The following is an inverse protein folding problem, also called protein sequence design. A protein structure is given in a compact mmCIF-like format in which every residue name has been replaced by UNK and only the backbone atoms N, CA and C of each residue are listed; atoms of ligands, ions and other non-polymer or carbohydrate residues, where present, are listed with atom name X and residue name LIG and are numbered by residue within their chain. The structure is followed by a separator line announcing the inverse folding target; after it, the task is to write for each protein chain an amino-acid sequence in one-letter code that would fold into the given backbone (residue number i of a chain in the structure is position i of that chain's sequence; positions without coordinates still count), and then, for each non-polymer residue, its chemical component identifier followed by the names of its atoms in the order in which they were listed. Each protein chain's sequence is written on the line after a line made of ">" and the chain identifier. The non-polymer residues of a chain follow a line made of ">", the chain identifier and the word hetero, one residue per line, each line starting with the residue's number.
data_IF_010702613222
#
_entry.id   IF_010702613222
#
_cell.length_a   1.000
_cell.length_b   1.000
_cell.length_c   1.000
_cell.angle_alpha   90.00
_cell.angle_beta   90.00
_cell.angle_gamma   90.00
#
_symmetry.space_group_name_H-M   'P 1'
#
loop_
_entity.id
_entity.type
_entity.pdbx_description
1 polymer ?
#
# COMPACT_ATOMS: atom_id res chain seq x y z
N UNK A 1 -21.29 -6.82 -17.46
CA UNK A 1 -20.38 -6.61 -18.41
C UNK A 1 -20.75 -5.02 -18.36
N UNK A 2 -19.69 -4.23 -17.48
CA UNK A 2 -19.77 -3.23 -17.64
C UNK A 2 -18.65 -2.30 -18.62
N UNK A 3 -19.51 -0.96 -19.21
CA UNK A 3 -18.69 -0.86 -20.57
C UNK A 3 -17.20 -0.07 -20.40
N UNK A 4 -16.45 -0.50 -20.97
CA UNK A 4 -15.19 0.07 -20.90
C UNK A 4 -15.49 1.62 -21.58
N UNK A 5 -14.99 2.77 -20.68
CA UNK A 5 -15.01 4.12 -21.80
C UNK A 5 -13.72 4.12 -22.05
N UNK A 6 -13.52 3.90 -23.40
CA UNK A 6 -13.00 4.61 -24.43
C UNK A 6 -12.86 5.61 -24.50
N UNK A 7 -11.88 6.68 -23.35
CA UNK A 7 -11.59 7.82 -23.60
C UNK A 7 -10.65 7.80 -25.12
N UNK A 8 -10.67 8.80 -25.71
CA UNK A 8 -10.15 9.63 -26.93
C UNK A 8 -9.06 9.45 -26.65
N UNK A 9 -7.56 8.37 -27.62
CA UNK A 9 -6.42 7.80 -28.36
C UNK A 9 -5.37 9.49 -27.57
N UNK A 10 -5.60 10.00 -26.43
CA UNK A 10 -4.96 11.23 -26.11
C UNK A 10 -3.86 10.21 -25.34
N UNK A 11 -2.44 11.03 -25.28
CA UNK A 11 -1.52 10.00 -24.27
C UNK A 11 -2.21 9.59 -22.49
N UNK A 12 -2.14 8.86 -22.42
CA UNK A 12 -2.23 8.07 -20.60
C UNK A 12 -1.29 7.73 -20.07
N UNK A 13 -1.06 7.94 -19.26
CA UNK A 13 0.21 7.63 -18.03
C UNK A 13 -0.42 6.77 -17.09
N UNK A 14 -0.06 6.01 -16.42
CA UNK A 14 -0.51 4.92 -15.31
C UNK A 14 0.92 4.62 -14.39
N UNK A 15 0.52 4.89 -13.63
CA UNK A 15 1.71 5.05 -12.68
C UNK A 15 1.37 4.35 -11.07
N UNK A 16 2.08 3.27 -11.26
CA UNK A 16 2.13 2.01 -10.43
C UNK A 16 2.99 1.88 -9.30
N UNK A 17 2.53 2.07 -8.03
CA UNK A 17 3.56 2.37 -7.18
C UNK A 17 3.58 2.10 -5.42
N UNK A 18 4.27 1.76 -4.95
CA UNK A 18 4.69 1.32 -3.08
C UNK A 18 3.41 2.62 -2.99
N UNK A 19 2.12 2.41 -2.20
CA UNK A 19 2.01 3.67 -1.41
C UNK A 19 2.43 3.83 -0.42
N UNK A 20 3.06 2.66 0.19
CA UNK A 20 3.51 3.03 1.85
C UNK A 20 5.10 3.76 1.93
N UNK A 21 6.08 3.45 0.89
CA UNK A 21 7.06 4.27 0.63
C UNK A 21 7.08 5.44 -0.30
N UNK A 22 6.31 5.61 -1.40
CA UNK A 22 5.94 6.56 -2.59
C UNK A 22 5.32 7.60 -2.20
N UNK A 23 4.13 7.18 -1.54
CA UNK A 23 3.12 8.18 -1.39
C UNK A 23 3.41 10.37 -1.74
N UNK A 24 4.12 10.48 -0.57
CA UNK A 24 4.83 11.98 -0.89
C UNK A 24 5.56 12.33 -2.43
N UNK A 25 6.23 11.39 -3.01
CA UNK A 25 7.00 11.49 -3.96
C UNK A 25 5.98 11.22 -5.13
N UNK A 26 4.78 10.69 -5.50
CA UNK A 26 4.18 10.95 -6.10
C UNK A 26 3.01 12.10 -6.18
N UNK A 27 2.84 12.94 -5.09
CA UNK A 27 2.17 13.94 -5.02
C UNK A 27 2.83 14.92 -5.85
N UNK A 28 4.01 15.02 -5.63
CA UNK A 28 4.93 15.83 -6.35
C UNK A 28 5.47 15.75 -7.62
N UNK A 29 5.41 14.63 -8.17
CA UNK A 29 5.58 14.28 -9.77
C UNK A 29 3.89 14.44 -10.35
N UNK A 30 2.91 14.42 -9.56
CA UNK A 30 1.42 14.96 -10.35
C UNK A 30 1.24 16.48 -10.44
N UNK A 31 1.42 16.98 -9.61
CA UNK A 31 1.39 18.39 -9.66
C UNK A 31 2.55 19.04 -10.34
N UNK A 32 3.55 18.45 -10.86
CA UNK A 32 4.60 19.07 -11.67
C UNK A 32 4.04 18.17 -13.01
N UNK A 33 3.75 17.00 -13.49
CA UNK A 33 2.63 16.51 -14.65
C UNK A 33 1.52 17.62 -14.74
N UNK A 34 1.03 17.67 -13.65
CA UNK A 34 -0.50 18.79 -14.39
C UNK A 34 0.33 20.07 -14.60
N UNK A 35 1.17 21.07 -14.44
CA UNK A 35 1.55 22.05 -14.62
C UNK A 35 2.05 21.77 -16.42
N UNK A 36 3.02 20.77 -16.94
CA UNK A 36 3.44 21.10 -17.81
C UNK A 36 2.77 20.50 -18.91
N UNK A 37 2.06 18.94 -18.39
CA UNK A 37 1.28 18.21 -19.51
C UNK A 37 0.21 18.01 -19.37
N UNK A 38 -0.78 19.61 -19.38
CA UNK A 38 -1.80 19.76 -18.96
C UNK A 38 -3.32 18.42 -20.24
N UNK A 39 -2.41 18.34 -20.73
CA UNK A 39 -3.14 17.64 -22.05
C UNK A 39 -3.40 15.55 -21.52
N UNK A 40 -2.19 15.50 -20.58
CA UNK A 40 -1.90 14.26 -20.19
C UNK A 40 -2.79 13.26 -18.96
N UNK A 41 -3.64 12.54 -19.35
CA UNK A 41 -4.46 11.43 -18.57
C UNK A 41 -3.20 10.99 -17.36
N UNK A 42 -3.65 11.39 -16.84
CA UNK A 42 -2.69 10.57 -15.04
C UNK A 42 -3.36 10.08 -14.19
N UNK A 43 -3.48 8.61 -14.10
CA UNK A 43 -3.58 7.91 -13.59
C UNK A 43 -2.39 7.25 -12.37
N UNK A 44 -2.97 7.43 -11.36
CA UNK A 44 -2.04 6.66 -10.31
C UNK A 44 -2.73 5.51 -9.42
N UNK A 45 -2.31 4.66 -9.22
CA UNK A 45 -2.71 3.61 -8.24
C UNK A 45 -1.81 2.80 -7.62
N UNK A 46 -2.47 2.09 -6.76
CA UNK A 46 -0.97 0.95 -5.55
C UNK A 46 -0.52 -0.12 -6.28
N UNK A 47 1.00 -0.41 -6.27
CA UNK A 47 1.22 -1.89 -6.85
C UNK A 47 0.80 -2.65 -6.29
N UNK A 48 0.05 -3.98 -6.76
CA UNK A 48 -0.36 -4.63 -6.15
C UNK A 48 0.30 -5.78 -5.08
N UNK A 49 0.42 -5.86 -3.96
CA UNK A 49 0.71 -7.19 -3.20
C UNK A 49 0.84 -8.52 -4.01
N UNK A 50 2.16 -9.08 -3.61
CA UNK A 50 2.19 -10.73 -3.81
C UNK A 50 0.67 -11.28 -3.12
N UNK A 51 0.59 -12.35 -3.75
CA UNK A 51 -0.92 -13.44 -2.99
C UNK A 51 -0.18 -13.74 -1.61
N UNK A 52 0.98 -14.39 -1.63
CA UNK A 52 1.76 -14.74 -0.09
C UNK A 52 1.93 -13.16 0.77
N UNK A 53 2.24 -12.18 0.13
CA UNK A 53 1.57 -11.12 1.34
C UNK A 53 0.87 -10.48 1.45
N UNK A 54 0.34 -10.61 0.78
CA UNK A 54 -1.63 -10.32 1.08
C UNK A 54 -1.75 -11.42 2.14
N UNK A 55 -2.02 -12.17 1.94
CA UNK A 55 -1.96 -13.24 3.14
C UNK A 55 -1.59 -12.78 4.28
N UNK A 56 -0.57 -12.54 4.41
CA UNK A 56 0.36 -12.75 5.62
C UNK A 56 -0.38 -11.31 6.43
N UNK A 57 -0.05 -10.28 5.78
CA UNK A 57 -0.77 -8.80 6.01
C UNK A 57 -1.97 -9.38 7.08
N UNK A 58 -3.18 -9.97 6.01
CA UNK A 58 -4.18 -10.31 6.52
C UNK A 58 -4.07 -11.20 8.03
N UNK A 59 -3.14 -12.22 7.89
CA UNK A 59 -3.33 -12.74 8.82
C UNK A 59 -2.45 -12.39 10.15
N UNK A 60 -1.76 -11.08 10.35
CA UNK A 60 -0.84 -9.74 11.31
C UNK A 60 -2.26 -9.33 11.77
N UNK A 61 -3.02 -9.08 11.16
CA UNK A 61 -4.16 -8.14 11.16
C UNK A 61 -5.36 -8.65 11.83
N UNK A 62 -5.56 -10.03 11.56
CA UNK A 62 -6.54 -10.99 12.42
C UNK A 62 -5.97 -10.95 13.76
N UNK A 63 -4.65 -11.58 13.72
CA UNK A 63 -4.01 -11.74 14.93
C UNK A 63 -3.73 -10.54 15.94
N UNK A 64 -3.90 -9.24 15.19
CA UNK A 64 -3.76 -7.81 15.89
C UNK A 64 -5.10 -8.02 16.97
N UNK A 65 -6.39 -8.35 15.71
CA UNK A 65 -7.48 -7.83 16.32
C UNK A 65 -7.81 -9.27 17.54
N UNK A 66 -7.58 -10.01 17.20
CA UNK A 66 -7.62 -11.16 18.43
C UNK A 66 -7.53 -11.05 19.58
N UNK A 67 -5.68 -10.38 19.06
CA UNK A 67 -5.22 -10.03 20.63
C UNK A 67 -5.39 -8.82 21.49
N UNK A 68 -6.31 -7.72 20.65
CA UNK A 68 -6.65 -6.55 21.00
C UNK A 68 -8.54 -6.99 22.19
N UNK A 69 -9.09 -7.76 21.17
CA UNK A 69 -10.40 -8.72 22.00
C UNK A 69 -9.62 -9.39 23.03
N UNK A 70 -9.08 -10.05 23.03
CA UNK A 70 -9.00 -10.70 24.49
C UNK A 70 -7.85 -10.28 25.21
N UNK A 71 -7.05 -9.28 25.31
CA UNK A 71 -6.88 -7.89 26.23
C UNK A 71 -7.80 -6.93 26.79
N UNK A 72 -8.54 -6.33 25.70
CA UNK A 72 -9.83 -5.99 26.30
C UNK A 72 -11.11 -6.68 27.20
N UNK A 73 -11.43 -8.08 26.63
CA UNK A 73 -12.42 -8.81 26.70
C UNK A 73 -12.30 -9.81 27.41
N UNK A 74 -11.62 -10.44 27.69
CA UNK A 74 -10.96 -11.85 27.97
C UNK A 74 -12.19 -12.41 28.80
N UNK A 75 -12.26 -11.84 30.27
CA UNK A 75 -13.02 -12.41 31.31
C UNK A 75 -14.75 -12.17 30.73
N UNK A 76 -14.83 -10.88 30.36
CA UNK A 76 -16.41 -10.90 29.66
C UNK A 76 -16.74 -12.29 28.39
N UNK A 77 -15.63 -12.52 27.60
CA UNK A 77 -15.71 -13.46 26.49
C UNK A 77 -15.76 -15.13 27.20
N UNK A 78 -15.20 -15.10 28.52
CA UNK A 78 -14.82 -16.67 28.92
C UNK A 78 -16.20 -16.87 29.78
N UNK A 79 -16.86 -15.78 30.34
CA UNK A 79 -18.01 -15.14 30.93
C UNK A 79 -19.50 -15.54 29.98
N UNK A 80 -19.35 -14.82 29.08
CA UNK A 80 -20.62 -15.04 28.06
C UNK A 80 -20.60 -16.72 27.89
N UNK A 81 -19.88 -16.85 27.08
CA UNK A 81 -19.06 -18.14 25.90
C UNK A 81 -19.44 -19.22 26.95
N UNK A 82 -19.35 -19.24 28.12
CA UNK A 82 -19.17 -19.99 29.09
C UNK A 82 -17.76 -21.23 28.64
N UNK A 83 -17.28 -20.51 28.39
CA UNK A 83 -15.75 -21.34 27.98
C UNK A 83 -15.44 -22.04 29.05
N UNK A 84 -14.73 -23.31 28.99
CA UNK A 84 -14.10 -24.41 30.05
C UNK A 84 -12.58 -23.54 30.24
N UNK A 85 -12.52 -22.73 30.62
CA UNK A 85 -11.08 -22.06 30.95
C UNK A 85 -10.84 -21.89 32.37
N UNK A 86 -9.39 -22.44 33.12
CA UNK A 86 -9.74 -22.71 34.37
C UNK A 86 -9.26 -21.05 34.75
N UNK A 87 -10.37 -21.05 35.96
CA UNK A 87 -10.33 -19.50 36.70
C UNK A 87 -8.80 -18.82 37.22
N UNK A 88 -7.61 -19.77 37.32
CA UNK A 88 -6.05 -19.72 37.26
C UNK A 88 -5.62 -19.05 36.36
N UNK A 89 -5.93 -19.52 35.27
CA UNK A 89 -5.27 -18.95 34.10
C UNK A 89 -5.78 -16.88 34.01
N UNK A 90 -7.26 -17.44 33.91
CA UNK A 90 -7.48 -16.34 33.67
C UNK A 90 -7.68 -15.20 34.57
N UNK A 91 -6.93 -15.40 35.79
CA UNK A 91 -6.73 -14.64 36.79
C UNK A 91 -5.12 -13.89 36.71
N UNK A 92 -4.60 -15.34 36.38
CA UNK A 92 -2.80 -15.01 35.56
C UNK A 92 -2.91 -14.01 34.70
N UNK A 93 -3.80 -14.21 33.46
CA UNK A 93 -4.33 -13.44 32.47
C UNK A 93 -4.26 -12.18 32.50
N UNK A 94 -5.68 -11.68 33.52
CA UNK A 94 -5.50 -10.33 33.94
C UNK A 94 -4.92 -9.68 34.48
N UNK A 95 -4.06 -10.15 35.49
CA UNK A 95 -2.52 -9.90 35.84
C UNK A 95 -1.58 -9.41 35.47
N UNK A 96 -1.44 -10.11 34.16
CA UNK A 96 0.09 -10.05 33.22
C UNK A 96 -0.44 -9.36 31.75
N UNK A 97 -1.65 -9.27 31.56
CA UNK A 97 -1.93 -8.48 30.27
C UNK A 97 -1.74 -7.53 29.64
N UNK A 98 -0.81 -6.78 30.85
CA UNK A 98 -0.07 -5.73 29.76
C UNK A 98 1.54 -6.14 29.10
N UNK A 99 1.92 -7.15 29.21
CA UNK A 99 2.99 -7.63 29.17
C UNK A 99 2.58 -8.13 27.59
N UNK A 100 1.62 -8.07 27.02
CA UNK A 100 1.42 -8.68 25.66
C UNK A 100 1.71 -7.33 24.86
N UNK A 101 1.01 -5.96 25.32
CA UNK A 101 1.22 -4.38 24.91
C UNK A 101 2.59 -4.46 23.72
N UNK A 102 3.56 -4.35 24.30
CA UNK A 102 4.38 -4.30 23.18
C UNK A 102 4.58 -5.15 22.20
N UNK A 103 3.87 -6.26 22.53
CA UNK A 103 3.68 -7.27 21.13
C UNK A 103 2.72 -6.61 20.30
N UNK A 104 1.60 -6.42 20.52
CA UNK A 104 0.08 -5.92 20.03
C UNK A 104 1.02 -4.71 18.95
N UNK A 105 1.68 -3.56 19.80
CA UNK A 105 1.99 -2.81 18.96
C UNK A 105 3.18 -3.01 17.94
N UNK A 106 3.87 -4.12 17.78
CA UNK A 106 5.42 -4.50 17.01
C UNK A 106 4.37 -4.75 15.90
N UNK A 107 3.12 -5.72 15.70
CA UNK A 107 2.32 -6.13 14.64
C UNK A 107 2.03 -5.33 13.81
N UNK A 108 2.02 -3.85 14.18
CA UNK A 108 1.66 -2.55 13.03
C UNK A 108 2.79 -2.28 12.26
N UNK A 109 4.10 -2.00 12.73
CA UNK A 109 5.55 -2.36 11.81
C UNK A 109 5.59 -3.03 11.20
N UNK A 110 5.61 -4.56 11.71
CA UNK A 110 6.00 -5.84 11.05
C UNK A 110 4.63 -5.78 9.72
N UNK A 111 3.65 -5.91 9.40
CA UNK A 111 2.55 -5.53 8.62
C UNK A 111 3.15 -4.03 7.31
N UNK A 112 3.47 -3.23 8.12
CA UNK A 112 3.66 -2.15 6.81
C UNK A 112 5.25 -2.45 6.47
N UNK A 113 5.99 -3.29 7.12
CA UNK A 113 6.76 -3.90 6.21
C UNK A 113 7.06 -4.79 5.27
N UNK A 114 6.21 -5.74 5.44
CA UNK A 114 5.65 -6.98 4.48
C UNK A 114 4.62 -6.03 3.58
N UNK A 115 3.85 -5.29 4.29
CA UNK A 115 3.10 -4.23 3.03
C UNK A 115 4.12 -3.36 1.87
N UNK A 116 5.49 -3.31 1.93
CA UNK A 116 6.49 -2.78 0.79
C UNK A 116 6.50 -3.31 0.13
N UNK A 117 5.98 -3.11 -1.45
CA UNK A 117 7.28 -3.92 -2.54
C UNK A 117 8.16 -2.99 -3.17
N UNK A 118 8.37 -2.31 -3.05
CA UNK A 118 9.63 -0.92 -3.35
C UNK A 118 9.23 -0.95 -4.73
N UNK A 119 7.86 -0.98 -5.73
CA UNK A 119 7.38 -0.78 -6.95
C UNK A 119 6.95 0.65 -7.34
N UNK A 120 7.73 1.06 -8.33
CA UNK A 120 7.48 2.43 -9.09
C UNK A 120 7.51 1.99 -10.60
N UNK A 121 6.60 1.35 -11.39
CA UNK A 121 5.88 1.60 -12.47
C UNK A 121 5.61 2.75 -13.08
N UNK A 122 5.72 2.87 -14.71
CA UNK A 122 5.56 4.15 -15.18
C UNK A 122 5.27 3.15 -16.60
N UNK A 123 3.62 3.43 -17.21
CA UNK A 123 3.02 3.21 -18.53
C UNK A 123 2.35 4.19 -18.92
N UNK A 124 3.46 3.97 -20.32
CA UNK A 124 1.94 5.09 -21.28
C UNK A 124 1.85 4.60 -22.28
N UNK A 125 0.35 4.60 -22.20
CA UNK A 125 -0.66 3.98 -23.14
C UNK A 125 -0.43 2.41 -22.95
N UNK A 126 -0.33 2.02 -21.85
CA UNK A 126 0.16 0.64 -21.74
C UNK A 126 1.29 0.15 -22.48
N UNK A 127 1.83 0.51 -21.98
CA UNK A 127 3.32 0.70 -22.22
C UNK A 127 4.18 1.00 -21.41
N UNK A 128 4.60 -0.02 -21.01
CA UNK A 128 5.87 0.02 -19.38
C UNK A 128 7.32 0.82 -19.88
N UNK A 129 7.59 2.06 -19.35
CA UNK A 129 8.79 3.12 -19.85
C UNK A 129 9.57 2.88 -18.75
N UNK A 130 8.72 2.36 -17.79
CA UNK A 130 9.99 2.86 -16.06
C UNK A 130 9.34 1.47 -15.32
N UNK A 131 10.66 0.76 -14.77
CA UNK A 131 10.09 -0.06 -13.73
C UNK A 131 11.65 0.19 -12.44
N UNK A 132 11.54 0.18 -11.33
CA UNK A 132 11.90 0.41 -10.29
C UNK A 132 12.61 -0.87 -9.55
N UNK A 133 11.75 -1.81 -10.08
CA UNK A 133 11.85 -3.31 -9.42
C UNK A 133 13.63 -3.79 -10.84
N UNK A 134 13.21 -2.91 -11.94
CA UNK A 134 14.21 -3.29 -12.48
C UNK A 134 15.52 -2.79 -12.97
N UNK A 135 15.66 -1.38 -12.48
CA UNK A 135 16.25 -0.45 -12.38
C UNK A 135 16.88 0.25 -11.49
N UNK A 136 16.21 -0.61 -10.34
CA UNK A 136 16.84 -0.52 -9.05
C UNK A 136 17.14 1.45 -8.28
N UNK A 137 16.59 1.98 -9.46
CA UNK A 137 16.63 3.48 -9.63
C UNK A 137 14.90 4.28 -9.26
N UNK A 138 14.66 4.62 -8.38
CA UNK A 138 13.29 6.08 -8.30
C UNK A 138 13.55 6.65 -9.14
N UNK A 139 12.73 6.87 -10.38
CA UNK A 139 12.81 8.08 -11.69
C UNK A 139 12.49 9.39 -10.74
N UNK A 140 13.28 10.45 -10.77
CA UNK A 140 12.65 12.01 -10.36
C UNK A 140 12.27 12.35 -11.65
N UNK A 141 11.26 13.46 -11.19
CA UNK A 141 10.70 14.44 -12.51
C UNK A 141 10.94 14.11 -13.59
N UNK A 142 12.36 14.67 -13.45
CA UNK A 142 13.40 15.22 -14.75
C UNK A 142 13.76 13.77 -15.92
N UNK A 143 13.85 13.12 -15.02
CA UNK A 143 14.19 11.48 -15.54
C UNK A 143 12.55 11.02 -16.58
N UNK A 144 11.55 11.12 -15.87
CA UNK A 144 10.33 10.67 -15.83
C UNK A 144 9.83 11.69 -17.41
N UNK A 145 10.20 13.16 -17.19
CA UNK A 145 9.72 13.66 -18.31
C UNK A 145 10.72 13.88 -19.71
N UNK A 146 11.83 13.47 -19.50
CA UNK A 146 12.94 12.97 -20.61
C UNK A 146 12.31 11.39 -21.15
N UNK A 147 11.29 10.62 -20.42
CA UNK A 147 11.22 9.26 -20.97
C UNK A 147 9.81 9.68 -21.65
N UNK A 148 8.95 10.47 -21.26
CA UNK A 148 7.73 10.68 -21.70
C UNK A 148 8.38 11.42 -22.92
N UNK A 149 9.05 12.43 -23.34
CA UNK A 149 9.49 13.15 -24.34
C UNK A 149 9.82 12.21 -25.88
N UNK A 150 10.97 11.15 -25.17
CA UNK A 150 11.50 10.23 -26.27
C UNK A 150 10.40 9.34 -26.72
N UNK A 151 9.40 9.56 -26.26
CA UNK A 151 8.17 8.58 -26.67
C UNK A 151 7.02 9.43 -27.43
N UNK A 152 6.90 11.05 -27.61
CA UNK A 152 6.56 11.85 -28.55
C UNK A 152 5.74 12.60 -28.03
N UNK A 153 5.24 12.54 -26.62
CA UNK A 153 4.66 13.59 -26.01
C UNK A 153 5.24 14.58 -25.55
N UNK A 154 5.03 15.73 -26.30
CA UNK A 154 5.78 17.19 -26.02
C UNK A 154 5.45 17.44 -24.83
N UNK A 155 5.50 18.61 -24.18
CA UNK A 155 4.91 19.24 -23.20
C UNK A 155 4.80 20.70 -23.62
N UNK A 156 3.53 21.05 -23.45
CA UNK A 156 3.07 22.53 -23.61
C UNK A 156 3.20 23.65 -23.06
N UNK A 157 4.25 23.27 -22.24
CA UNK A 157 4.81 25.02 -21.84
C UNK A 157 6.57 24.50 -22.63
N UNK A 158 6.72 25.18 -22.70
CA UNK A 158 8.28 26.16 -23.55
C UNK A 158 8.52 26.76 -22.52
#
# INVERSE_FOLDING_TARGET
>A
MAPKTETKAGNRLSILYDKTGFAPHIKNIQENLKAEFPDLDVKTDAYPLTTSNQALVTLIFVLQVAMTLAFMFASQIVDYFKLPIDPEHLKYFEQNKFMVVPAMLMLSPVRQLISKTGAFEIYLNDERIWSTLTSRVVPNYSALKSAIEKKGVKPTKK
#
